data_IF_728752621380
#
_entry.id   IF_728752621380
#
_cell.length_a   1.000
_cell.length_b   1.000
_cell.length_c   1.000
_cell.angle_alpha   90.00
_cell.angle_beta   90.00
_cell.angle_gamma   90.00
#
_symmetry.space_group_name_H-M   'P 1'
#
loop_
_entity.id
_entity.type
_entity.pdbx_description
1 polymer ?
#
# COMPACT_ATOMS: atom_id res chain seq x y z
N UNK A 1 -9.02 -24.16 2.43
CA UNK A 1 -7.70 -24.05 3.07
C UNK A 1 -8.21 -23.95 4.64
N UNK A 2 -7.31 -24.37 5.41
CA UNK A 2 -7.60 -23.51 7.10
C UNK A 2 -7.49 -22.58 7.05
N UNK A 3 -8.22 -20.78 7.27
CA UNK A 3 -8.06 -19.97 7.54
C UNK A 3 -6.54 -19.45 8.55
N UNK A 4 -5.92 -18.68 7.92
CA UNK A 4 -4.62 -17.84 9.08
C UNK A 4 -5.56 -16.57 9.86
N UNK A 5 -5.89 -16.21 9.64
CA UNK A 5 -6.66 -15.09 10.77
C UNK A 5 -7.74 -15.95 11.34
N UNK A 6 -8.30 -15.77 13.22
CA UNK A 6 -9.06 -16.04 13.63
C UNK A 6 -10.74 -15.51 13.30
N UNK A 7 -11.73 -15.81 13.50
CA UNK A 7 -12.77 -15.68 13.05
C UNK A 7 -12.88 -13.80 13.88
N UNK A 8 -12.54 -14.17 14.94
CA UNK A 8 -12.21 -12.49 15.67
C UNK A 8 -11.69 -11.47 15.04
N UNK A 9 -10.57 -11.90 14.43
CA UNK A 9 -9.51 -10.90 14.04
C UNK A 9 -10.37 -10.81 12.53
N UNK A 10 -10.93 -12.07 11.91
CA UNK A 10 -12.07 -11.47 10.38
C UNK A 10 -12.89 -10.22 11.14
N UNK A 11 -13.82 -10.94 11.81
CA UNK A 11 -14.65 -10.03 12.81
C UNK A 11 -14.43 -8.33 12.80
N UNK A 12 -13.05 -8.27 13.51
CA UNK A 12 -12.45 -7.24 13.66
C UNK A 12 -11.88 -5.91 12.72
N UNK A 13 -11.09 -6.53 11.68
CA UNK A 13 -11.38 -6.43 10.31
C UNK A 13 -12.61 -5.76 9.45
N UNK A 14 -13.53 -6.52 9.38
CA UNK A 14 -14.85 -6.11 9.04
C UNK A 14 -15.66 -4.95 9.76
N UNK A 15 -15.49 -4.71 11.41
CA UNK A 15 -16.38 -3.94 12.49
C UNK A 15 -15.25 -2.62 11.86
N UNK A 16 -14.18 -2.54 11.94
CA UNK A 16 -13.18 -1.70 12.15
C UNK A 16 -12.12 -0.95 11.24
N UNK A 17 -12.62 -1.75 10.26
CA UNK A 17 -12.02 -1.61 9.03
C UNK A 17 -10.31 -1.76 8.76
N UNK A 18 -9.54 -2.15 10.03
CA UNK A 18 -8.22 -2.65 10.42
C UNK A 18 -8.04 -3.76 11.13
N UNK A 19 -7.34 -4.60 11.03
CA UNK A 19 -6.74 -5.48 11.76
C UNK A 19 -5.00 -5.47 11.70
N UNK A 20 -4.60 -5.67 13.44
CA UNK A 20 -2.69 -5.46 13.22
C UNK A 20 -2.71 -6.58 14.75
N UNK A 21 -1.74 -6.53 14.94
CA UNK A 21 -0.35 -6.89 13.72
C UNK A 21 -0.65 -8.55 13.52
N UNK A 22 -0.17 -8.71 12.80
CA UNK A 22 -0.32 -10.26 12.14
C UNK A 22 1.51 -10.32 11.56
N UNK A 23 1.93 -11.63 12.26
CA UNK A 23 3.14 -11.95 11.74
C UNK A 23 3.19 -12.83 10.48
N UNK A 24 3.76 -12.38 9.71
CA UNK A 24 3.78 -12.33 8.24
C UNK A 24 5.13 -13.29 7.77
N UNK A 25 6.13 -13.01 8.66
CA UNK A 25 7.30 -13.50 8.28
C UNK A 25 8.49 -13.27 9.26
N UNK A 26 9.47 -14.05 9.19
CA UNK A 26 10.21 -13.57 10.37
C UNK A 26 11.04 -12.62 10.28
N UNK A 27 12.13 -11.65 11.42
CA UNK A 27 12.75 -10.22 11.24
C UNK A 27 13.80 -10.74 10.44
N UNK A 28 14.63 -12.52 10.03
CA UNK A 28 15.24 -12.12 8.95
C UNK A 28 14.83 -12.64 7.45
N UNK A 29 13.97 -12.92 7.37
CA UNK A 29 13.12 -12.69 6.20
C UNK A 29 12.75 -11.33 6.00
N UNK A 30 12.35 -10.41 6.74
CA UNK A 30 11.61 -8.90 6.43
C UNK A 30 12.82 -7.92 6.29
N UNK A 31 14.10 -8.60 6.92
CA UNK A 31 15.40 -7.52 6.75
C UNK A 31 16.06 -8.12 5.10
N UNK A 32 15.32 -9.25 4.83
CA UNK A 32 16.11 -9.77 3.64
C UNK A 32 16.11 -8.95 2.21
N UNK A 33 14.25 -8.82 2.39
CA UNK A 33 13.75 -7.26 1.63
C UNK A 33 13.79 -5.69 1.44
N UNK A 34 14.27 -5.66 2.97
CA UNK A 34 14.94 -4.33 3.24
C UNK A 34 16.63 -4.25 2.39
N UNK A 35 17.15 -5.02 2.80
CA UNK A 35 18.97 -5.02 1.98
C UNK A 35 18.44 -5.28 0.17
N UNK A 36 17.86 -5.93 -0.58
CA UNK A 36 17.24 -5.99 -1.59
C UNK A 36 17.15 -4.36 -2.05
N UNK A 37 15.78 -3.96 -0.89
CA UNK A 37 15.47 -2.29 -1.25
C UNK A 37 17.28 -1.16 -1.22
N UNK A 38 17.75 -1.53 -0.06
CA UNK A 38 19.57 -1.05 0.35
C UNK A 38 20.18 -1.16 -0.71
N UNK A 39 20.42 -2.23 -1.20
CA UNK A 39 21.46 -2.42 -2.52
C UNK A 39 20.69 -1.99 -3.92
N UNK A 40 19.51 -1.95 -4.25
CA UNK A 40 19.54 -0.86 -5.10
C UNK A 40 19.39 0.90 -4.94
N UNK A 41 19.36 0.68 -3.74
CA UNK A 41 20.10 2.49 -3.83
C UNK A 41 21.18 2.11 -3.95
N UNK A 42 21.73 1.88 -3.12
CA UNK A 42 23.39 1.56 -3.19
C UNK A 42 24.09 2.13 -4.11
N UNK A 43 23.66 0.74 -5.06
CA UNK A 43 23.84 0.85 -6.88
C UNK A 43 23.91 1.50 -7.55
N UNK A 44 22.44 2.36 -7.30
CA UNK A 44 21.80 3.60 -7.91
C UNK A 44 22.70 4.93 -7.54
N UNK A 45 23.13 5.17 -6.24
CA UNK A 45 23.68 5.94 -5.40
C UNK A 45 22.52 7.28 -5.42
N UNK A 46 21.63 6.58 -4.95
CA UNK A 46 19.99 7.51 -4.50
C UNK A 46 18.52 6.46 -4.07
N UNK A 47 17.91 7.20 -2.95
CA UNK A 47 16.99 6.47 -2.67
C UNK A 47 15.82 6.19 -3.92
N UNK A 48 15.21 5.01 -3.81
CA UNK A 48 14.09 4.78 -4.33
C UNK A 48 12.68 5.91 -4.60
N UNK A 49 12.86 6.51 -5.55
CA UNK A 49 11.87 7.61 -6.03
C UNK A 49 10.89 8.20 -7.41
N UNK A 50 10.26 8.73 -7.38
CA UNK A 50 9.40 9.04 -8.45
C UNK A 50 8.36 7.49 -8.73
N UNK A 51 8.48 7.37 -9.50
CA UNK A 51 7.98 6.36 -10.57
C UNK A 51 7.76 4.76 -9.78
N UNK A 52 9.45 5.00 -9.67
CA UNK A 52 9.58 3.64 -9.12
C UNK A 52 9.41 3.17 -7.43
N UNK A 53 8.71 4.45 -6.76
CA UNK A 53 8.16 3.98 -5.62
C UNK A 53 6.85 3.04 -5.57
N UNK A 54 6.06 3.38 -6.79
CA UNK A 54 4.95 2.71 -7.25
C UNK A 54 4.98 1.54 -8.02
N UNK A 55 4.28 0.61 -7.91
CA UNK A 55 3.84 -0.45 -8.77
C UNK A 55 5.59 -1.40 -8.97
N UNK A 56 6.15 -1.09 -7.61
CA UNK A 56 7.88 -1.92 -7.26
C UNK A 56 7.55 -3.55 -7.81
N UNK A 57 6.37 -4.20 -7.69
CA UNK A 57 6.34 -5.67 -7.88
C UNK A 57 6.76 -5.79 -9.21
N UNK A 58 6.37 -5.11 -10.10
CA UNK A 58 6.84 -5.08 -11.86
C UNK A 58 8.14 -4.67 -12.18
N UNK A 59 8.92 -3.78 -11.03
CA UNK A 59 10.05 -3.87 -11.37
C UNK A 59 11.65 -5.03 -10.79
N UNK A 60 11.26 -5.13 -9.77
CA UNK A 60 11.61 -6.41 -8.49
C UNK A 60 11.25 -7.56 -8.87
N UNK A 61 12.03 -8.45 -9.27
CA UNK A 61 11.79 -9.99 -8.31
C UNK A 61 11.18 -10.03 -7.26
N UNK A 62 12.31 -9.58 -6.60
CA UNK A 62 11.96 -9.72 -5.08
C UNK A 62 10.85 -8.95 -4.10
N UNK A 63 10.44 -7.87 -5.14
CA UNK A 63 8.85 -6.97 -4.94
C UNK A 63 7.34 -8.36 -5.13
N UNK A 64 8.04 -8.88 -6.39
CA UNK A 64 6.93 -10.03 -7.06
C UNK A 64 6.83 -10.78 -6.30
N UNK A 65 8.23 -11.61 -5.35
CA UNK A 65 7.53 -12.61 -4.40
C UNK A 65 6.97 -12.17 -3.00
N UNK A 66 7.35 -10.88 -2.80
CA UNK A 66 6.59 -10.60 -1.62
C UNK A 66 5.29 -10.27 -1.73
N UNK A 67 4.39 -9.79 -3.08
CA UNK A 67 3.15 -9.80 -3.12
C UNK A 67 2.46 -11.14 -3.40
N UNK A 68 3.35 -11.80 -3.51
CA UNK A 68 3.13 -13.73 -3.26
C UNK A 68 3.55 -14.13 -2.03
N UNK A 69 3.89 -13.75 -0.88
CA UNK A 69 4.23 -14.42 -0.68
C UNK A 69 3.32 -14.68 0.87
N UNK A 70 3.18 -15.87 0.74
CA UNK A 70 2.27 -17.07 1.15
C UNK A 70 1.00 -16.71 2.31
N UNK A 71 1.80 -16.52 3.27
CA UNK A 71 0.78 -15.76 4.84
C UNK A 71 0.34 -14.89 4.67
N UNK A 72 0.85 -13.92 3.79
CA UNK A 72 0.28 -12.40 3.45
C UNK A 72 -1.13 -12.94 2.85
N UNK A 73 -0.69 -13.80 1.48
CA UNK A 73 -1.99 -14.17 0.57
C UNK A 73 -3.11 -14.82 1.46
N UNK A 74 -2.76 -15.74 1.94
CA UNK A 74 -3.26 -16.19 2.98
C UNK A 74 -4.68 -15.22 4.03
N UNK A 75 -3.56 -14.25 4.95
CA UNK A 75 -4.70 -13.42 5.57
C UNK A 75 -5.25 -12.75 4.76
N UNK A 76 -4.84 -11.78 3.71
CA UNK A 76 -5.99 -11.64 2.46
C UNK A 76 -7.01 -12.24 1.92
N UNK A 77 -6.88 -13.26 1.41
CA UNK A 77 -7.60 -14.46 1.34
C UNK A 77 -8.92 -14.76 2.61
N UNK A 78 -8.24 -14.51 3.68
CA UNK A 78 -9.37 -14.39 4.74
C UNK A 78 -10.61 -13.48 4.89
N UNK A 79 -10.15 -12.44 4.16
CA UNK A 79 -10.88 -11.11 4.07
C UNK A 79 -11.46 -10.92 3.16
N UNK A 80 -10.92 -11.27 1.95
CA UNK A 80 -11.69 -10.38 0.55
C UNK A 80 -11.76 -12.33 -0.28
N UNK A 81 -11.69 -12.93 0.29
CA UNK A 81 -11.77 -14.12 -0.73
C UNK A 81 -10.79 -14.86 -1.61
N UNK A 82 -10.83 -16.00 -2.51
CA UNK A 82 -9.69 -16.46 -3.39
C UNK A 82 -9.04 -16.23 -4.43
N UNK A 83 -9.81 -15.12 -4.99
CA UNK A 83 -9.83 -14.93 -6.34
C UNK A 83 -9.46 -13.50 -6.51
N UNK A 84 -7.60 -13.23 -6.33
CA UNK A 84 -6.73 -11.83 -5.74
C UNK A 84 -5.96 -11.31 -6.90
N UNK A 85 -6.42 -9.90 -7.26
CA UNK A 85 -5.38 -9.62 -7.47
C UNK A 85 -4.45 -8.29 -6.83
N UNK A 86 -3.46 -8.47 -7.41
CA UNK A 86 -2.18 -7.02 -6.66
C UNK A 86 -2.24 -5.72 -7.88
N UNK A 87 -3.19 -4.86 -7.35
CA UNK A 87 -3.43 -4.14 -8.03
C UNK A 87 -2.81 -2.81 -8.33
N UNK A 88 -1.79 -2.49 -6.82
CA UNK A 88 -0.50 -1.68 -7.02
C UNK A 88 0.06 -1.59 -5.09
N UNK A 89 1.46 -1.54 -5.68
CA UNK A 89 2.52 -1.71 -4.47
C UNK A 89 3.43 -0.26 -3.99
N UNK A 90 3.39 -0.05 -3.06
CA UNK A 90 4.24 1.11 -2.83
C UNK A 90 5.21 1.01 -1.74
N UNK A 91 6.32 1.95 -1.56
CA UNK A 91 7.17 2.29 -0.59
C UNK A 91 6.70 3.75 0.17
N UNK A 92 6.30 3.72 1.64
CA UNK A 92 6.09 4.76 2.27
C UNK A 92 7.07 4.48 3.08
N UNK A 93 8.22 5.29 3.11
CA UNK A 93 9.86 5.60 3.72
C UNK A 93 9.63 6.51 4.24
N UNK A 94 10.15 6.76 5.80
CA UNK A 94 10.10 7.91 6.49
C UNK A 94 11.48 8.31 7.03
N UNK A 95 12.65 8.71 6.14
CA UNK A 95 14.07 9.07 6.73
C UNK A 95 14.30 9.17 8.08
N UNK A 96 15.40 8.93 8.89
CA UNK A 96 15.82 9.12 10.09
C UNK A 96 15.81 10.51 10.34
N UNK A 97 14.47 11.06 11.39
CA UNK A 97 14.69 12.77 11.74
C UNK A 97 14.21 13.53 10.56
N UNK A 98 13.21 13.22 10.01
CA UNK A 98 12.53 14.09 8.85
C UNK A 98 11.13 14.55 9.28
N UNK A 99 10.83 15.21 8.26
CA UNK A 99 9.44 15.92 8.56
C UNK A 99 8.73 15.25 8.07
N UNK A 100 9.16 14.41 7.35
CA UNK A 100 7.96 13.55 6.47
C UNK A 100 6.51 12.59 7.28
N UNK A 101 5.52 12.84 6.74
CA UNK A 101 3.92 12.64 7.43
C UNK A 101 3.71 12.42 6.44
N UNK A 102 1.75 11.75 6.72
CA UNK A 102 0.69 11.28 6.00
C UNK A 102 -0.35 12.16 6.78
N UNK A 103 -1.19 12.83 5.85
CA UNK A 103 -2.20 13.51 6.83
C UNK A 103 -3.24 12.44 6.25
N UNK A 104 -4.26 13.11 7.42
CA UNK A 104 -5.73 12.60 7.42
C UNK A 104 -6.24 12.11 6.21
N UNK A 105 -6.94 10.56 5.13
CA UNK A 105 -6.93 10.50 4.34
C UNK A 105 -7.65 9.28 4.10
N UNK A 106 -8.61 9.15 3.22
CA UNK A 106 -9.01 7.95 2.88
C UNK A 106 -8.12 7.60 1.54
N UNK A 107 -8.20 6.07 1.27
CA UNK A 107 -6.57 5.64 -0.11
C UNK A 107 -7.56 5.54 -1.53
N UNK A 108 -8.83 5.37 -1.01
CA UNK A 108 -9.36 5.32 -2.44
C UNK A 108 -9.66 6.40 -2.88
N UNK A 109 -9.54 7.66 -2.81
CA UNK A 109 -9.61 8.99 -3.11
C UNK A 109 -9.92 9.42 -4.44
N UNK A 110 -8.68 8.78 -5.36
CA UNK A 110 -8.61 9.16 -6.65
C UNK A 110 -8.38 8.00 -7.86
N UNK A 111 -8.65 6.72 -6.76
CA UNK A 111 -8.22 5.65 -7.50
C UNK A 111 -9.72 4.84 -8.67
N UNK A 112 -10.64 5.57 -8.17
CA UNK A 112 -11.95 4.91 -8.95
C UNK A 112 -12.01 3.28 -9.45
N UNK A 113 -12.03 2.98 -8.15
CA UNK A 113 -12.66 0.93 -8.15
C UNK A 113 -13.96 1.07 -7.81
N UNK A 114 -14.45 0.14 -8.53
CA UNK A 114 -15.87 -0.12 -7.73
C UNK A 114 -15.80 -1.48 -7.99
N UNK A 115 -16.60 -1.98 -6.94
CA UNK A 115 -16.59 -1.18 -5.70
C UNK A 115 -15.33 -1.24 -4.82
N UNK A 116 -15.37 -1.05 -3.43
CA UNK A 116 -13.86 -0.13 -3.12
C UNK A 116 -13.70 -1.30 -2.26
N UNK A 117 -13.88 -2.66 -2.45
CA UNK A 117 -13.73 -4.08 -1.71
C UNK A 117 -11.86 -4.11 -2.27
N UNK A 118 -11.28 -3.29 -1.85
CA UNK A 118 -9.58 -3.15 -1.43
C UNK A 118 -9.11 -3.49 -0.40
N UNK A 119 -8.00 -4.42 -0.07
CA UNK A 119 -7.70 -4.23 1.27
C UNK A 119 -5.57 -4.13 1.09
N UNK A 120 -5.30 -2.90 1.82
CA UNK A 120 -4.20 -2.79 1.83
C UNK A 120 -3.21 -3.35 2.63
N UNK A 121 -2.72 -4.01 2.51
CA UNK A 121 -1.74 -4.58 3.70
C UNK A 121 -0.34 -3.89 3.56
N UNK A 122 -0.65 -3.49 5.30
CA UNK A 122 0.94 -2.37 5.46
C UNK A 122 1.98 -3.34 5.69
N UNK A 123 2.98 -3.68 5.32
CA UNK A 123 3.94 -4.85 5.84
C UNK A 123 4.89 -3.95 6.04
N UNK A 124 5.67 -4.63 7.51
CA UNK A 124 6.80 -3.53 8.24
C UNK A 124 7.74 -4.36 7.82
N UNK A 125 8.80 -3.61 7.36
CA UNK A 125 10.33 -4.05 6.90
C UNK A 125 11.43 -3.60 7.98
N UNK A 126 10.85 -2.38 8.73
CA UNK A 126 11.52 -1.99 9.89
C UNK A 126 10.83 -1.94 11.13
N UNK A 127 11.47 -2.06 12.43
CA UNK A 127 10.17 -1.97 13.79
C UNK A 127 9.70 -0.69 13.29
N UNK A 128 8.78 -0.56 13.78
CA UNK A 128 7.68 0.87 13.75
C UNK A 128 7.40 1.30 15.38
N UNK A 129 8.30 1.23 16.29
CA UNK A 129 7.68 2.09 17.66
C UNK A 129 7.05 3.36 17.47
N UNK A 130 6.48 3.79 18.42
CA UNK A 130 5.56 5.47 18.02
C UNK A 130 6.90 6.34 17.73
N UNK A 131 8.29 6.19 18.52
CA UNK A 131 8.76 7.47 17.57
C UNK A 131 9.52 7.53 16.28
N UNK A 132 8.94 6.28 15.48
CA UNK A 132 8.89 5.83 14.01
C UNK A 132 7.66 6.42 13.14
N UNK A 133 7.14 7.16 13.63
CA UNK A 133 5.40 7.47 13.20
C UNK A 133 4.60 6.51 12.74
N UNK A 134 4.03 5.68 13.67
CA UNK A 134 3.05 4.31 13.15
C UNK A 134 2.07 5.06 12.36
N UNK A 135 1.36 4.30 11.85
CA UNK A 135 0.10 4.89 11.21
C UNK A 135 -0.90 5.09 12.50
N UNK A 136 -2.13 5.87 12.31
CA UNK A 136 -3.34 5.56 13.52
C UNK A 136 -4.26 5.64 11.95
N UNK A 137 -5.33 5.42 12.90
CA UNK A 137 -6.77 5.07 12.33
C UNK A 137 -8.05 5.12 13.32
N UNK A 138 -8.65 6.02 12.44
CA UNK A 138 -9.99 5.80 13.09
C UNK A 138 -10.66 4.67 12.92
N UNK A 139 -11.04 3.86 13.68
CA UNK A 139 -11.34 2.85 13.67
C UNK A 139 -13.24 2.81 13.28
N UNK A 140 -13.76 2.04 12.66
CA UNK A 140 -15.09 1.90 11.53
C UNK A 140 -15.41 3.24 11.02
N UNK A 141 -13.79 3.66 10.43
CA UNK A 141 -14.63 5.18 9.67
C UNK A 141 -14.32 4.49 8.03
N UNK A 142 -14.09 3.24 7.49
CA UNK A 142 -14.57 2.21 6.46
C UNK A 142 -15.99 2.34 6.23
N UNK A 143 -16.78 2.24 6.76
CA UNK A 143 -18.42 2.15 6.67
C UNK A 143 -18.61 3.50 6.16
N UNK A 144 -17.84 4.93 6.45
CA UNK A 144 -18.15 6.21 5.63
C UNK A 144 -17.95 6.02 4.49
N UNK A 145 -19.20 6.34 3.39
CA UNK A 145 -18.26 6.15 2.03
C UNK A 145 -17.37 7.48 1.64
N UNK A 146 -17.27 7.64 0.17
CA UNK A 146 -15.91 8.56 -0.22
C UNK A 146 -15.90 9.72 0.68
N UNK A 147 -15.26 10.23 1.84
CA UNK A 147 -15.46 11.58 2.00
C UNK A 147 -14.63 12.25 1.20
N UNK A 148 -15.30 13.65 1.39
CA UNK A 148 -14.76 14.96 0.74
C UNK A 148 -13.00 15.45 0.75
N UNK A 149 -12.05 15.63 0.18
CA UNK A 149 -10.41 15.71 0.42
C UNK A 149 -10.40 17.08 -0.22
N UNK A 150 -8.98 17.65 0.49
CA UNK A 150 -8.92 18.80 -0.12
C UNK A 150 -7.49 18.47 -0.19
N UNK A 151 -7.25 18.44 -1.94
CA UNK A 151 -5.41 18.50 -2.11
C UNK A 151 -4.44 19.45 -1.17
N UNK A 152 -3.77 19.49 -0.46
CA UNK A 152 -2.32 20.41 0.04
C UNK A 152 -0.92 20.65 -1.01
N UNK A 153 -0.86 19.52 -1.66
CA UNK A 153 0.68 19.54 -2.10
C UNK A 153 1.71 19.63 -1.18
N UNK A 154 1.45 19.85 0.19
CA UNK A 154 2.58 19.54 1.37
C UNK A 154 3.66 18.60 0.92
N UNK A 155 4.86 19.48 0.75
CA UNK A 155 6.47 19.22 0.54
C UNK A 155 6.71 17.73 1.50
N UNK A 156 6.49 17.71 2.69
CA UNK A 156 6.18 16.65 3.63
C UNK A 156 5.70 15.51 3.52
N UNK A 157 4.19 16.03 2.79
CA UNK A 157 3.30 14.92 3.15
C UNK A 157 3.59 13.80 2.15
N UNK A 158 4.00 12.27 2.29
CA UNK A 158 4.12 11.25 1.28
C UNK A 158 2.87 10.92 0.47
N UNK A 159 1.70 11.33 0.42
CA UNK A 159 0.84 11.55 -0.46
C UNK A 159 0.98 12.01 -1.51
N UNK A 160 0.54 11.88 -2.82
CA UNK A 160 0.79 12.41 -3.98
C UNK A 160 -0.02 13.63 -4.16
N UNK A 161 -1.17 13.72 -3.80
CA UNK A 161 -1.62 15.25 -3.35
C UNK A 161 -1.56 15.73 -2.44
N UNK A 162 -0.87 15.24 -1.21
CA UNK A 162 -0.78 15.57 0.22
C UNK A 162 -2.65 15.66 0.44
N UNK A 163 -3.62 15.12 -0.11
CA UNK A 163 -4.97 15.07 0.35
C UNK A 163 -5.11 14.66 1.52
N UNK A 164 -6.27 15.87 2.74
CA UNK A 164 -6.47 15.36 3.56
C UNK A 164 -8.08 15.74 3.16
N UNK A 165 -8.56 14.44 4.37
CA UNK A 165 -10.19 14.61 4.78
C UNK A 165 -10.66 15.90 4.83
N UNK A 166 -11.30 16.36 4.85
CA UNK A 166 -12.47 17.40 4.61
C UNK A 166 -13.32 16.88 5.74
N UNK A 167 -12.76 16.88 7.19
CA UNK A 167 -13.97 16.41 7.75
C UNK A 167 -13.15 16.61 8.84
N UNK A 168 -14.39 16.87 10.68
CA UNK A 168 -13.70 17.14 11.80
C UNK A 168 -13.43 15.78 12.66
N UNK A 169 -11.46 15.36 12.99
CA UNK A 169 -11.07 14.14 13.10
C UNK A 169 -10.76 14.53 14.88
N UNK A 170 -11.85 13.58 15.49
CA UNK A 170 -11.29 13.46 17.18
C UNK A 170 -10.17 12.33 17.16
N UNK A 171 -9.00 13.11 17.36
CA UNK A 171 -7.60 12.26 17.38
C UNK A 171 -7.54 11.65 18.80
N UNK A 172 -8.22 11.59 19.39
CA UNK A 172 -8.15 10.94 20.98
C UNK A 172 -8.99 9.24 21.07
N UNK A 173 -9.80 9.45 19.59
CA UNK A 173 -10.11 8.21 18.99
C UNK A 173 -9.87 7.32 18.25
N UNK A 174 -8.18 7.99 17.94
CA UNK A 174 -7.60 7.26 16.91
C UNK A 174 -6.90 6.50 17.65
N UNK A 175 -6.59 5.11 17.17
CA UNK A 175 -5.70 3.67 17.15
C UNK A 175 -4.14 3.97 16.59
N UNK A 176 -3.36 3.82 17.05
CA UNK A 176 -1.85 3.74 16.83
C UNK A 176 -1.21 2.06 16.39
N UNK A 177 -0.74 2.24 15.58
CA UNK A 177 -0.48 0.76 14.81
C UNK A 177 1.08 0.67 14.81
N UNK A 178 1.61 0.20 16.05
CA UNK A 178 2.89 -0.41 15.96
C UNK A 178 3.22 -1.49 15.45
N UNK A 179 4.35 -1.88 14.38
CA UNK A 179 4.23 -3.39 14.22
C UNK A 179 5.99 -3.69 14.63
N UNK A 180 6.36 -4.82 14.69
CA UNK A 180 7.11 -5.40 14.83
C UNK A 180 7.81 -5.72 13.06
N UNK A 181 9.48 -5.39 12.92
CA UNK A 181 9.65 -5.64 11.46
C UNK A 181 8.98 -7.34 10.95
N UNK A 182 8.60 -7.57 9.93
CA UNK A 182 8.13 -9.22 9.27
C UNK A 182 6.32 -9.02 9.72
N UNK A 183 5.60 -8.00 10.69
CA UNK A 183 4.62 -7.84 10.81
C UNK A 183 3.23 -7.11 9.51
N UNK A 184 2.71 -7.36 9.65
CA UNK A 184 1.91 -6.37 9.20
C UNK A 184 0.35 -6.04 9.59
N UNK A 185 -0.36 -4.71 8.98
CA UNK A 185 -1.30 -5.01 8.91
C UNK A 185 -2.09 -4.93 8.00
N UNK A 186 -4.11 -5.11 8.13
CA UNK A 186 -4.56 -5.00 6.93
C UNK A 186 -5.47 -3.88 7.28
N UNK A 187 -5.71 -2.79 6.01
CA UNK A 187 -6.78 -2.22 6.42
C UNK A 187 -7.62 -1.63 5.31
N UNK A 188 -8.93 -1.56 5.42
CA UNK A 188 -9.57 -1.14 4.62
C UNK A 188 -9.43 0.01 3.73
N UNK A 189 -9.48 0.27 2.06
CA UNK A 189 -9.47 1.47 1.47
C UNK A 189 -10.33 3.05 1.40
N UNK A 190 -10.92 2.52 2.37
CA UNK A 190 -11.67 4.03 3.02
C UNK A 190 -11.53 3.98 4.67
N UNK A 191 -10.90 2.93 5.00
CA UNK A 191 -10.54 3.50 6.73
C UNK A 191 -9.66 4.50 6.72
N UNK A 192 -9.60 5.86 7.22
CA UNK A 192 -9.93 7.16 7.53
C UNK A 192 -8.08 6.79 8.77
N UNK A 193 -7.44 7.33 7.76
CA UNK A 193 -5.86 7.38 8.97
C UNK A 193 -4.96 8.22 8.25
N UNK A 194 -3.64 8.31 9.18
CA UNK A 194 -2.39 9.04 8.96
C UNK A 194 -1.65 8.57 9.35
N UNK A 195 -0.12 9.19 9.18
CA UNK A 195 1.21 8.70 10.33
C UNK A 195 1.84 9.75 10.34
N UNK A 196 2.37 10.05 11.51
CA UNK A 196 3.49 11.72 12.30
C UNK A 196 4.82 11.37 11.64
N UNK A 197 5.72 12.11 11.81
CA UNK A 197 6.91 12.26 11.61
C UNK A 197 8.08 11.22 12.00
N UNK A 198 9.04 10.61 11.49
CA UNK A 198 9.93 9.63 12.19
C UNK A 198 10.67 10.77 12.82
N UNK A 199 11.00 10.65 14.32
CA UNK A 199 11.92 11.53 14.87
C UNK A 199 12.70 10.56 15.55
N UNK A 200 13.16 8.62 15.06
CA UNK A 200 14.06 7.90 15.38
C UNK A 200 15.21 8.18 14.54
N UNK A 201 16.71 7.21 14.85
CA UNK A 201 17.24 7.05 14.24
C UNK A 201 17.80 6.48 12.73
N UNK A 202 16.57 5.51 12.60
CA UNK A 202 16.92 4.11 11.89
C UNK A 202 15.76 4.80 10.85
N UNK A 203 15.38 4.34 9.77
CA UNK A 203 14.43 4.39 8.60
C UNK A 203 13.38 3.72 9.03
N UNK A 204 11.92 4.40 8.88
CA UNK A 204 10.73 3.77 9.06
C UNK A 204 10.19 2.87 7.22
N UNK A 205 10.49 1.68 7.06
CA UNK A 205 10.25 1.79 5.77
C UNK A 205 8.88 0.47 5.93
N UNK A 206 7.78 1.27 5.06
CA UNK A 206 6.63 0.32 5.18
C UNK A 206 6.82 0.05 3.45
N UNK A 207 6.09 -1.06 2.95
CA UNK A 207 5.71 -1.83 1.91
C UNK A 207 4.27 -2.31 1.87
N UNK A 208 3.58 -1.33 1.29
CA UNK A 208 2.35 -1.50 0.92
C UNK A 208 1.74 -2.11 0.04
N UNK A 209 0.97 -2.95 -0.03
CA UNK A 209 0.48 -3.81 -1.34
C UNK A 209 -1.35 -3.62 -1.02
N UNK A 210 -1.51 -3.39 -2.62
CA UNK A 210 -3.28 -3.06 -2.63
C UNK A 210 -3.65 -4.49 -3.21
N UNK A 211 -4.63 -5.34 -2.15
CA UNK A 211 -5.16 -6.38 -2.98
C UNK A 211 -6.60 -6.38 -3.37
N UNK A 212 -7.39 -6.47 -3.81
CA UNK A 212 -8.49 -7.03 -4.94
C UNK A 212 -9.30 -7.62 -5.23
N UNK A 213 -10.38 -8.50 -4.47
CA UNK A 213 -10.87 -9.53 -5.98
C UNK A 213 -11.04 -9.08 -7.13
N UNK A 214 -11.20 -10.24 -7.88
CA UNK A 214 -10.99 -9.99 -9.54
C UNK A 214 -12.44 -9.73 -10.32
N UNK A 215 -13.65 -9.53 -8.83
CA UNK A 215 -14.84 -8.57 -9.52
C UNK A 215 -14.57 -7.52 -8.86
N UNK A 216 -13.48 -6.61 -9.06
CA UNK A 216 -13.52 -4.92 -8.50
C UNK A 216 -13.25 -4.61 -10.15
N UNK A 217 -13.48 -3.69 -10.53
CA UNK A 217 -13.46 -2.70 -11.39
C UNK A 217 -12.77 -1.51 -11.61
N UNK A 218 -12.05 -1.02 -12.45
CA UNK A 218 -12.28 0.45 -12.78
C UNK A 218 -13.10 1.09 -13.68
N UNK A 219 -13.81 2.49 -12.85
CA UNK A 219 -14.68 3.52 -13.45
C UNK A 219 -13.73 4.43 -13.71
N UNK A 220 -12.41 4.89 -13.59
CA UNK A 220 -11.83 5.63 -14.21
C UNK A 220 -10.80 5.76 -15.44
N UNK A 221 -11.10 4.18 -16.49
CA UNK A 221 -10.51 4.31 -17.19
C UNK A 221 -9.82 2.87 -17.57
N UNK A 222 -8.54 2.77 -18.57
CA UNK A 222 -8.30 1.56 -18.68
C UNK A 222 -6.99 1.46 -17.08
N UNK A 223 -7.03 0.13 -16.72
CA UNK A 223 -5.89 0.09 -15.71
C UNK A 223 -5.44 -1.47 -15.75
N UNK A 224 -4.62 -1.74 -14.79
CA UNK A 224 -3.96 -2.79 -15.10
C UNK A 224 -3.48 -3.51 -13.81
N UNK A 225 -3.62 -4.99 -13.53
CA UNK A 225 -3.29 -5.76 -12.18
C UNK A 225 -2.31 -6.73 -11.98
N UNK A 226 -2.06 -7.57 -11.12
CA UNK A 226 -1.50 -8.87 -11.41
C UNK A 226 -2.01 -9.85 -10.81
N UNK A 227 -2.76 -10.96 -11.45
CA UNK A 227 -3.33 -12.00 -10.50
C UNK A 227 -2.19 -12.63 -9.45
N UNK A 228 -2.51 -12.99 -8.54
CA UNK A 228 -1.57 -13.69 -7.35
C UNK A 228 -2.48 -14.60 -6.73
N UNK A 229 -3.52 -15.09 -7.51
CA UNK A 229 -4.25 -16.29 -6.64
C UNK A 229 -5.57 -16.35 -7.12
N UNK A 230 -5.56 -17.82 -7.28
CA UNK A 230 -7.41 -17.96 -7.68
C UNK A 230 -7.47 -18.03 -8.79
N UNK A 231 -8.40 -17.31 -10.18
CA UNK A 231 -8.85 -16.86 -11.32
C UNK A 231 -9.18 -16.05 -11.51
N UNK A 232 -9.07 -14.87 -12.61
CA UNK A 232 -10.00 -13.86 -12.84
C UNK A 232 -10.67 -14.20 -14.19
N UNK A 233 -11.90 -14.50 -13.86
CA UNK A 233 -13.09 -14.94 -15.06
C UNK A 233 -13.73 -13.19 -15.46
N UNK A 234 -13.37 -12.02 -15.06
CA UNK A 234 -13.89 -10.93 -15.28
C UNK A 234 -13.16 -9.81 -16.30
N UNK A 235 -12.14 -9.96 -16.58
CA UNK A 235 -11.13 -9.47 -16.75
C UNK A 235 -11.03 -8.33 -16.85
N UNK A 236 -11.54 -7.26 -16.14
CA UNK A 236 -11.48 -6.05 -15.67
C UNK A 236 -10.53 -5.09 -15.81
N UNK A 237 -9.19 -5.87 -15.77
CA UNK A 237 -7.74 -5.18 -15.95
C UNK A 237 -6.91 -5.98 -16.49
N UNK A 238 -6.09 -5.16 -17.68
CA UNK A 238 -4.97 -5.38 -18.34
C UNK A 238 -3.97 -6.89 -17.27
N UNK A 239 -3.92 -7.82 -17.79
CA UNK A 239 -2.52 -8.55 -16.95
C UNK A 239 -1.35 -7.61 -17.21
N UNK A 240 -0.96 -7.75 -16.01
CA UNK A 240 0.43 -7.87 -16.02
C UNK A 240 1.39 -9.10 -15.25
N UNK A 241 2.43 -9.58 -16.25
CA UNK A 241 3.34 -10.37 -16.24
C UNK A 241 4.30 -10.14 -14.79
N UNK A 242 4.50 -11.14 -14.56
CA UNK A 242 5.89 -10.74 -13.11
C UNK A 242 7.21 -10.42 -14.11
N UNK A 243 8.05 -9.76 -13.33
CA UNK A 243 9.30 -9.50 -14.08
C UNK A 243 10.17 -10.64 -13.82
N UNK A 244 10.74 -10.90 -14.58
CA UNK A 244 11.67 -12.34 -14.70
C UNK A 244 13.14 -12.00 -14.51
N UNK A 245 13.70 -10.34 -14.68
CA UNK A 245 15.02 -10.03 -14.52
C UNK A 245 14.57 -9.09 -13.63
N UNK A 246 15.38 -8.39 -12.72
CA UNK A 246 15.06 -6.94 -12.08
C UNK A 246 15.48 -5.75 -13.14
N UNK A 247 14.47 -5.09 -13.30
CA UNK A 247 14.74 -4.04 -14.15
C UNK A 247 15.08 -4.07 -15.67
N UNK A 248 14.91 -5.10 -16.06
CA UNK A 248 14.75 -5.52 -17.55
C UNK A 248 13.96 -4.89 -18.14
N UNK A 249 14.39 -4.88 -20.07
CA UNK A 249 13.60 -3.78 -20.66
C UNK A 249 11.93 -3.99 -20.66
N UNK A 250 11.72 -5.20 -20.85
CA UNK A 250 10.43 -5.75 -20.53
C UNK A 250 9.50 -5.29 -19.49
N UNK A 251 10.52 -5.24 -18.16
CA UNK A 251 9.92 -5.12 -16.65
C UNK A 251 10.10 -3.31 -16.76
N UNK A 252 10.62 -2.33 -17.16
CA UNK A 252 10.35 -1.60 -17.07
C UNK A 252 9.59 -0.89 -18.39
N UNK A 253 9.86 -1.35 -19.32
CA UNK A 253 8.44 -1.00 -20.44
C UNK A 253 6.96 -1.20 -19.90
N UNK A 254 6.69 -2.25 -19.26
CA UNK A 254 5.30 -2.49 -18.48
C UNK A 254 5.06 -2.05 -17.11
N UNK A 255 6.34 -1.58 -16.41
CA UNK A 255 6.19 -0.68 -15.40
C UNK A 255 5.65 0.66 -15.91
N UNK A 256 6.39 1.05 -16.86
CA UNK A 256 5.92 2.43 -17.72
C UNK A 256 4.72 2.41 -18.08
N UNK A 257 3.64 1.45 -18.74
CA UNK A 257 2.66 1.53 -18.88
C UNK A 257 1.79 1.49 -17.36
N UNK A 258 1.97 0.92 -17.27
CA UNK A 258 1.05 0.45 -15.71
C UNK A 258 1.11 1.94 -15.21
N UNK A 259 2.07 2.25 -14.67
CA UNK A 259 2.56 3.21 -13.97
C UNK A 259 1.30 5.04 -14.27
N UNK A 260 1.79 4.85 -16.06
CA UNK A 260 1.25 6.17 -16.81
C UNK A 260 -0.70 5.72 -16.39
N UNK A 261 -1.18 4.71 -16.55
CA UNK A 261 -2.47 4.68 -16.56
C UNK A 261 -3.23 4.75 -15.26
N UNK A 262 -2.33 4.49 -14.54
CA UNK A 262 -2.49 4.60 -12.40
C UNK A 262 -2.71 6.31 -12.62
N UNK A 263 -1.22 7.03 -13.04
CA UNK A 263 -0.91 8.54 -13.16
C UNK A 263 -2.03 9.34 -13.97
N UNK A 264 -2.42 9.29 -14.82
CA UNK A 264 -3.62 9.98 -15.49
C UNK A 264 -4.82 9.87 -14.30
N UNK A 265 -5.43 8.52 -13.35
CA UNK A 265 -6.10 8.72 -12.79
C UNK A 265 -5.85 9.71 -11.34
N UNK A 266 -4.73 9.76 -10.73
CA UNK A 266 -4.24 10.21 -9.79
C UNK A 266 -3.98 11.94 -10.01
N UNK A 267 -3.77 12.64 -11.14
CA UNK A 267 -3.76 13.27 -11.11
C UNK A 267 -4.78 14.08 -12.03
N UNK A 268 -5.95 13.86 -12.08
CA UNK A 268 -7.27 13.99 -13.02
C UNK A 268 -7.67 15.51 -12.15
N UNK A 269 -7.41 16.38 -12.92
CA UNK A 269 -8.08 17.56 -12.58
C UNK A 269 -7.39 18.64 -12.18
N UNK A 270 -5.93 17.98 -11.85
CA UNK A 270 -4.80 18.86 -11.56
C UNK A 270 -3.77 19.73 -12.66
N UNK A 271 -3.08 20.09 -12.76
CA UNK A 271 -1.92 20.68 -13.23
C UNK A 271 -0.38 19.85 -13.48
N UNK A 272 -0.32 19.14 -12.29
CA UNK A 272 0.62 18.18 -12.19
C UNK A 272 0.54 16.82 -13.17
N UNK A 273 1.66 16.07 -13.40
CA UNK A 273 1.69 15.43 -14.60
C UNK A 273 2.68 14.11 -14.00
N UNK A 274 3.14 14.67 -12.76
CA UNK A 274 4.28 13.61 -12.32
C UNK A 274 4.79 13.37 -10.38
N UNK A 275 4.57 12.35 -10.52
CA UNK A 275 5.27 11.65 -9.13
C UNK A 275 6.15 12.75 -8.56
N UNK A 276 6.10 12.73 -7.54
CA UNK A 276 6.87 13.51 -6.56
C UNK A 276 8.04 13.12 -6.77
N UNK A 277 9.43 13.65 -6.88
CA UNK A 277 10.64 13.22 -6.80
C UNK A 277 11.05 12.94 -5.25
#
# INVERSE_FOLDING_TARGET
>A
MPKLLSQDAIEAYNRDGLHFPIPVMSREEAQSYRDELETYEATTGAPIQGAYRHKVHLLFTWADRLIRHPKVLDAVEDVIGPDILCWSTNFFIKEPRTGDFVSWHQDSTYWGLDPADVVTAWIALTDVPMETGPMRFLLGSQTLDQVNHKDSFHENNLLTRGQVVDMDIDEDKSVFVPLSQGEMSLHHIRAVHASDPNTFNDRRIGFAVRYMPTYVRSISGPQSATLVRGTDTYGHFGAEEAPVVDLDEAALALHAKASGMAQVNLYRGTDRTEFRP
#
